data_IF_886894225379
#
_entry.id   IF_886894225379
#
_cell.length_a   1.000
_cell.length_b   1.000
_cell.length_c   1.000
_cell.angle_alpha   90.00
_cell.angle_beta   90.00
_cell.angle_gamma   90.00
#
_symmetry.space_group_name_H-M   'P 1'
#
loop_
_entity.id
_entity.type
_entity.pdbx_description
1 polymer ?
#
# COMPACT_ATOMS: atom_id res chain seq x y z
N UNK A 1 1.07 13.29 14.80
CA UNK A 1 0.37 14.64 15.89
C UNK A 1 1.15 15.43 15.35
N UNK A 2 0.35 16.82 16.49
CA UNK A 2 0.72 18.05 16.35
C UNK A 2 1.99 18.70 17.60
N UNK A 3 1.61 17.66 18.96
CA UNK A 3 2.81 17.79 20.19
C UNK A 3 3.37 16.74 20.23
N UNK A 4 4.43 16.79 21.60
CA UNK A 4 4.60 14.96 22.28
C UNK A 4 5.32 14.44 21.29
N UNK A 5 5.49 13.22 21.17
CA UNK A 5 5.84 11.95 20.90
C UNK A 5 4.79 10.43 20.82
N UNK A 6 4.87 9.51 20.47
CA UNK A 6 4.17 8.26 21.02
C UNK A 6 4.99 7.33 21.38
N UNK A 7 5.35 7.17 22.71
CA UNK A 7 5.76 6.49 23.75
C UNK A 7 5.44 5.05 23.85
N UNK A 8 4.37 4.68 23.37
CA UNK A 8 3.78 3.25 23.25
C UNK A 8 2.76 3.00 22.39
N UNK A 9 2.19 1.56 22.56
CA UNK A 9 1.11 1.14 21.75
C UNK A 9 0.63 -0.20 22.94
N UNK A 10 -0.91 -0.05 23.04
CA UNK A 10 -1.09 -1.50 24.30
C UNK A 10 -2.50 -1.85 23.73
N UNK A 11 -2.92 -2.60 24.44
CA UNK A 11 -4.13 -2.87 24.30
C UNK A 11 -4.44 -3.73 23.05
N UNK A 12 -3.65 -3.85 22.37
CA UNK A 12 -4.11 -4.79 21.10
C UNK A 12 -4.15 -5.84 21.24
N UNK A 13 -4.73 -6.71 20.24
CA UNK A 13 -5.18 -8.65 20.37
C UNK A 13 -4.06 -8.94 19.51
N UNK A 14 -2.91 -10.08 20.12
CA UNK A 14 -2.64 -10.92 18.95
C UNK A 14 -2.93 -11.93 18.71
N UNK A 15 -2.54 -12.70 17.45
CA UNK A 15 -3.06 -14.16 16.75
C UNK A 15 -3.84 -13.72 16.28
N UNK A 16 -3.87 -15.08 15.91
CA UNK A 16 -5.87 -15.17 15.42
C UNK A 16 -6.86 -14.79 15.96
N UNK A 17 -7.86 -14.37 15.60
CA UNK A 17 -9.16 -13.86 15.86
C UNK A 17 -10.02 -15.54 16.35
N UNK A 18 -10.52 -15.18 17.34
CA UNK A 18 -11.23 -16.50 18.39
C UNK A 18 -12.53 -16.36 18.64
N UNK A 19 -13.76 -17.28 18.66
CA UNK A 19 -14.40 -16.51 19.80
C UNK A 19 -14.57 -16.28 21.22
N UNK A 20 -13.58 -16.55 21.36
CA UNK A 20 -13.73 -16.93 22.93
C UNK A 20 -12.75 -15.46 22.46
N UNK A 21 -11.82 -15.05 21.99
CA UNK A 21 -11.18 -13.65 22.30
C UNK A 21 -11.07 -12.80 20.71
N UNK A 22 -12.01 -12.81 20.17
CA UNK A 22 -12.70 -11.82 18.87
C UNK A 22 -11.46 -10.79 18.57
N UNK A 23 -11.05 -10.12 17.30
CA UNK A 23 -10.08 -9.36 16.87
C UNK A 23 -9.19 -9.43 15.92
N UNK A 24 -8.81 -7.97 15.84
CA UNK A 24 -7.41 -7.96 14.94
C UNK A 24 -6.33 -7.98 15.10
N UNK A 25 -5.70 -8.70 15.16
CA UNK A 25 -4.11 -9.18 15.88
C UNK A 25 -3.17 -9.85 14.60
N UNK A 26 -2.76 -10.08 13.91
CA UNK A 26 -2.30 -10.24 12.80
C UNK A 26 -1.13 -8.77 11.90
N UNK A 27 -0.01 -8.77 12.22
CA UNK A 27 0.68 -7.44 12.47
C UNK A 27 1.64 -7.66 10.70
N UNK A 28 1.21 -7.62 9.40
CA UNK A 28 2.47 -8.32 8.24
C UNK A 28 3.57 -8.25 7.89
N UNK A 29 4.02 -6.74 8.51
CA UNK A 29 5.10 -6.39 8.60
C UNK A 29 5.81 -6.50 9.48
N UNK A 30 5.48 -7.07 11.06
CA UNK A 30 6.33 -7.79 11.99
C UNK A 30 5.69 -9.83 11.51
N UNK A 31 4.73 -9.98 10.83
CA UNK A 31 4.56 -11.25 11.10
C UNK A 31 5.63 -12.17 10.28
N UNK A 32 6.26 -11.66 9.44
CA UNK A 32 7.42 -12.37 8.34
C UNK A 32 8.97 -12.23 9.77
N UNK A 33 8.87 -11.49 10.28
CA UNK A 33 10.10 -10.48 11.27
C UNK A 33 9.88 -11.89 12.45
N UNK A 34 8.60 -11.75 13.12
CA UNK A 34 8.62 -12.19 14.08
C UNK A 34 7.98 -13.38 14.29
N UNK A 35 7.17 -13.58 13.36
CA UNK A 35 6.18 -14.90 13.86
C UNK A 35 6.87 -16.08 12.70
N UNK A 36 6.75 -17.50 13.25
CA UNK A 36 6.95 -18.37 12.04
C UNK A 36 6.09 -19.15 12.02
N UNK A 37 6.13 -19.85 11.07
CA UNK A 37 4.82 -20.49 10.22
C UNK A 37 5.32 -22.11 10.18
N UNK A 38 4.60 -23.10 10.46
CA UNK A 38 5.04 -24.54 9.82
C UNK A 38 4.61 -24.76 8.72
N UNK A 39 5.19 -24.84 7.90
CA UNK A 39 5.45 -24.87 6.53
C UNK A 39 4.54 -26.44 6.38
N UNK A 40 4.59 -27.22 7.09
CA UNK A 40 3.71 -28.52 6.56
C UNK A 40 2.12 -28.46 7.08
N UNK A 41 1.87 -27.72 8.02
CA UNK A 41 0.42 -27.19 8.69
C UNK A 41 0.04 -26.13 7.96
N UNK A 42 0.54 -25.30 7.92
CA UNK A 42 0.51 -23.63 8.37
C UNK A 42 0.24 -23.15 9.53
N UNK A 43 0.51 -23.89 10.48
CA UNK A 43 0.62 -23.19 11.77
C UNK A 43 1.07 -22.24 12.61
N UNK A 44 0.97 -20.90 13.67
CA UNK A 44 1.47 -20.55 14.11
C UNK A 44 1.90 -20.99 15.67
N UNK A 45 3.27 -21.77 16.03
CA UNK A 45 3.65 -21.90 17.18
C UNK A 45 3.44 -20.92 18.31
N UNK A 46 3.56 -19.93 18.17
CA UNK A 46 3.84 -18.40 19.13
C UNK A 46 3.12 -17.41 18.85
N UNK A 47 2.29 -16.85 19.41
CA UNK A 47 1.98 -15.26 18.95
C UNK A 47 2.19 -14.55 19.69
N UNK A 48 2.75 -14.77 21.34
CA UNK A 48 3.12 -13.76 22.03
C UNK A 48 4.82 -13.79 21.69
N UNK A 49 5.46 -13.37 21.04
CA UNK A 49 6.77 -13.33 20.80
C UNK A 49 7.06 -12.31 20.80
N UNK A 50 8.37 -11.58 21.59
CA UNK A 50 8.50 -10.38 22.09
C UNK A 50 8.66 -9.42 21.27
N UNK A 51 7.94 -7.66 21.06
CA UNK A 51 8.46 -7.05 20.20
C UNK A 51 7.32 -7.19 18.88
N UNK A 52 6.96 -8.60 18.83
CA UNK A 52 5.56 -8.74 17.86
C UNK A 52 4.06 -7.94 18.48
N UNK A 53 3.95 -6.48 17.02
CA UNK A 53 3.48 -5.05 17.82
C UNK A 53 2.95 -4.71 16.28
N UNK A 54 1.59 -4.35 16.28
CA UNK A 54 1.06 -3.69 15.19
C UNK A 54 1.74 -2.77 14.23
N UNK A 55 3.15 -2.02 14.95
CA UNK A 55 3.96 -1.18 15.14
C UNK A 55 5.09 -1.18 13.56
N UNK A 56 5.12 -0.86 12.39
CA UNK A 56 5.80 -1.37 11.64
C UNK A 56 7.02 -0.61 11.11
N UNK A 57 7.92 -1.19 11.51
CA UNK A 57 9.61 -1.05 11.37
C UNK A 57 9.78 0.46 10.69
N UNK A 58 10.23 1.46 11.20
CA UNK A 58 10.44 2.73 10.30
C UNK A 58 11.53 2.65 9.47
N UNK A 59 11.98 1.59 8.99
CA UNK A 59 12.57 1.59 7.61
C UNK A 59 12.15 0.24 6.85
N UNK A 60 10.74 0.11 6.77
CA UNK A 60 9.68 -0.02 5.86
C UNK A 60 9.17 0.51 5.13
N UNK A 61 9.10 0.38 3.93
CA UNK A 61 8.25 1.26 2.84
C UNK A 61 7.19 2.16 2.93
N UNK A 62 7.21 3.26 3.32
CA UNK A 62 5.88 3.94 3.72
C UNK A 62 5.63 3.97 4.82
N UNK A 63 6.68 3.45 6.12
CA UNK A 63 6.28 3.96 7.19
C UNK A 63 6.51 5.12 8.44
N UNK A 64 5.96 5.16 9.05
CA UNK A 64 6.45 6.49 9.99
C UNK A 64 7.53 6.33 10.31
N UNK A 65 8.69 7.69 11.33
CA UNK A 65 9.50 7.23 12.14
C UNK A 65 9.34 5.98 13.52
N UNK A 66 7.92 5.51 13.91
CA UNK A 66 7.89 4.56 15.07
C UNK A 66 7.89 5.04 16.33
N UNK A 67 8.01 4.05 17.40
CA UNK A 67 7.88 4.43 18.65
C UNK A 67 8.89 5.90 18.99
N UNK A 68 8.89 6.81 20.13
CA UNK A 68 9.49 7.82 19.99
C UNK A 68 9.92 8.77 19.39
N UNK A 69 8.52 8.71 18.61
CA UNK A 69 8.42 10.14 17.20
C UNK A 69 7.29 10.47 17.15
N UNK A 70 6.98 11.17 16.58
CA UNK A 70 5.39 11.73 15.96
C UNK A 70 4.19 11.58 15.54
N UNK A 71 5.04 9.90 14.96
CA UNK A 71 3.63 9.38 14.12
C UNK A 71 4.26 7.89 14.00
N UNK A 72 3.67 7.01 13.67
CA UNK A 72 3.61 5.39 13.69
C UNK A 72 2.85 5.15 12.56
N UNK A 73 3.17 4.08 11.90
CA UNK A 73 2.32 2.98 11.14
C UNK A 73 2.07 2.01 11.66
N UNK A 74 0.77 1.99 12.05
CA UNK A 74 -0.06 0.49 12.35
C UNK A 74 -0.55 -0.36 11.28
N UNK A 75 -0.12 -1.52 11.44
CA UNK A 75 -0.59 -2.43 10.58
C UNK A 75 -1.50 -3.63 11.20
N UNK A 76 -2.86 -3.45 10.66
CA UNK A 76 -3.53 -5.12 11.53
C UNK A 76 -4.63 -5.97 11.03
N UNK A 77 -4.72 -7.00 10.80
CA UNK A 77 -5.15 -7.91 9.58
C UNK A 77 -6.33 -8.85 10.63
N UNK A 78 -7.22 -9.18 10.54
CA UNK A 78 -7.97 -10.07 11.13
C UNK A 78 -7.45 -11.55 10.24
N UNK A 79 -7.48 -13.07 10.98
CA UNK A 79 -7.15 -14.14 10.45
C UNK A 79 -8.21 -14.82 11.38
N UNK A 80 -9.09 -15.40 10.29
CA UNK A 80 -10.27 -16.49 11.64
C UNK A 80 -10.45 -17.40 10.42
N UNK A 81 -10.82 -18.56 10.97
CA UNK A 81 -11.92 -19.45 10.38
C UNK A 81 -13.22 -19.83 10.90
N UNK A 82 -13.96 -20.20 10.37
CA UNK A 82 -14.21 -20.12 8.47
C UNK A 82 -14.09 -18.35 8.14
N UNK A 83 -13.56 -18.06 6.91
CA UNK A 83 -12.76 -17.08 6.52
C UNK A 83 -14.16 -16.48 6.15
N UNK A 84 -15.44 -16.73 5.96
CA UNK A 84 -16.85 -15.92 6.08
C UNK A 84 -17.13 -15.14 6.94
N UNK A 85 -18.14 -13.63 6.67
CA UNK A 85 -18.33 -12.78 7.59
C UNK A 85 -19.31 -13.35 8.77
N UNK A 86 -19.78 -14.50 8.68
CA UNK A 86 -21.09 -15.41 9.67
C UNK A 86 -20.34 -16.36 10.21
N UNK A 87 -18.74 -16.11 10.20
CA UNK A 87 -17.65 -17.16 10.90
C UNK A 87 -18.06 -16.70 12.56
N UNK A 88 -18.37 -17.19 13.08
CA UNK A 88 -18.28 -17.28 14.98
C UNK A 88 -16.80 -16.33 15.37
N UNK A 89 -15.62 -16.58 15.10
CA UNK A 89 -14.29 -16.38 14.86
C UNK A 89 -14.11 -14.42 14.36
N UNK A 90 -14.93 -14.48 13.32
CA UNK A 90 -15.08 -13.02 13.01
C UNK A 90 -14.78 -11.85 14.12
N UNK A 91 -13.50 -11.00 13.36
CA UNK A 91 -13.96 -9.33 14.66
C UNK A 91 -15.10 -8.76 14.60
N UNK A 92 -15.48 -8.26 15.46
CA UNK A 92 -16.41 -7.30 15.96
C UNK A 92 -17.04 -5.99 14.98
N UNK A 93 -17.92 -5.66 14.82
CA UNK A 93 -17.80 -4.63 14.37
C UNK A 93 -17.76 -3.33 13.98
N UNK A 94 -17.08 -2.97 15.61
CA UNK A 94 -17.11 -1.81 16.63
C UNK A 94 -15.88 -2.50 17.65
N UNK A 95 -15.38 -1.55 18.21
CA UNK A 95 -14.29 -1.90 19.87
C UNK A 95 -12.99 -1.24 19.41
N UNK A 96 -12.31 -1.42 20.53
CA UNK A 96 -11.16 -0.69 20.70
C UNK A 96 -10.18 -1.80 20.30
N UNK A 97 -9.39 -1.26 18.68
CA UNK A 97 -8.16 -1.61 18.48
C UNK A 97 -6.59 -1.70 18.76
N UNK A 98 -6.44 -0.61 19.85
CA UNK A 98 -5.21 -0.45 20.71
C UNK A 98 -5.48 1.09 21.30
N UNK A 99 -4.56 1.40 21.94
CA UNK A 99 -4.55 2.44 22.76
C UNK A 99 -3.17 3.00 23.00
N UNK A 100 -2.70 4.23 22.47
CA UNK A 100 -1.56 4.86 22.35
C UNK A 100 -1.06 5.74 23.70
N UNK A 101 0.25 5.85 24.04
CA UNK A 101 0.99 6.28 25.62
C UNK A 101 1.73 7.74 24.75
N UNK A 102 1.17 8.32 24.72
CA UNK A 102 1.72 9.69 24.54
C UNK A 102 2.47 11.02 25.86
N UNK A 103 3.70 11.46 25.28
CA UNK A 103 4.45 11.84 26.35
C UNK A 103 3.34 13.06 26.69
N UNK A 104 2.57 13.80 26.06
CA UNK A 104 1.84 15.05 26.40
C UNK A 104 0.67 14.51 25.33
N UNK A 105 -0.82 15.40 26.04
CA UNK A 105 -2.02 15.62 25.37
C UNK A 105 -1.48 16.28 24.56
N UNK A 106 -1.90 15.85 22.95
CA UNK A 106 -1.91 15.89 21.79
C UNK A 106 -2.89 15.73 20.66
N UNK A 107 -3.05 16.52 19.46
CA UNK A 107 -4.12 16.24 18.53
C UNK A 107 -3.41 14.96 17.63
N UNK A 108 -4.56 13.38 17.64
CA UNK A 108 -3.85 13.17 16.50
C UNK A 108 -4.11 13.13 15.33
N UNK A 109 -3.65 12.60 13.76
CA UNK A 109 -4.44 12.56 12.57
C UNK A 109 -3.94 11.15 12.32
N UNK A 110 -5.25 10.69 11.84
CA UNK A 110 -5.41 9.08 11.76
C UNK A 110 -5.50 9.20 10.07
N UNK A 111 -4.65 8.46 9.03
CA UNK A 111 -4.91 8.47 8.08
C UNK A 111 -4.69 6.65 7.40
N UNK A 112 -5.31 6.18 6.72
CA UNK A 112 -5.15 5.24 5.84
C UNK A 112 -3.66 5.10 5.09
N UNK A 113 -3.05 4.33 5.09
CA UNK A 113 -1.27 4.19 4.28
C UNK A 113 -1.76 3.76 3.18
N UNK A 114 -1.82 4.27 2.16
CA UNK A 114 -1.80 3.96 0.68
C UNK A 114 -1.08 3.37 0.18
N UNK A 115 0.13 3.49 0.34
CA UNK A 115 1.99 2.98 0.15
C UNK A 115 1.79 1.19 0.98
N UNK A 116 0.84 1.21 1.22
CA UNK A 116 0.88 -0.14 2.08
C UNK A 116 -0.68 -0.90 1.65
N UNK A 117 -1.12 -0.53 1.03
CA UNK A 117 -2.66 -1.19 0.67
C UNK A 117 -3.81 -0.27 1.34
N UNK A 118 -3.76 0.40 2.16
CA UNK A 118 -5.01 1.05 3.17
C UNK A 118 -5.88 0.38 3.80
N UNK A 119 -7.19 0.28 3.69
CA UNK A 119 -8.02 -0.83 4.22
C UNK A 119 -8.19 -2.02 2.80
N UNK A 120 -7.97 -2.78 3.27
CA UNK A 120 -8.52 -4.06 2.11
C UNK A 120 -9.56 -5.44 3.27
N UNK A 121 -10.61 -5.51 2.24
CA UNK A 121 -11.70 -6.17 2.75
C UNK A 121 -11.19 -7.82 3.13
N UNK A 122 -11.37 -9.30 2.99
CA UNK A 122 -11.27 -10.11 2.84
C UNK A 122 -11.98 -10.99 1.72
N UNK A 123 -12.59 -9.93 0.74
CA UNK A 123 -12.73 -10.67 -0.60
C UNK A 123 -11.93 -9.73 -1.52
N UNK A 124 -10.58 -9.14 -1.07
CA UNK A 124 -9.84 -8.06 -2.00
C UNK A 124 -10.22 -6.72 -2.20
N UNK A 125 -11.55 -6.27 -2.38
CA UNK A 125 -12.07 -5.22 -2.76
C UNK A 125 -12.01 -3.83 -1.63
N UNK A 126 -11.72 -2.60 -1.94
CA UNK A 126 -10.92 -1.45 -1.31
C UNK A 126 -12.79 -1.35 -0.25
N UNK A 127 -12.05 -0.88 0.89
CA UNK A 127 -12.97 -0.99 2.00
C UNK A 127 -13.51 0.64 1.46
N UNK A 128 -14.71 0.95 1.71
CA UNK A 128 -15.39 2.42 1.89
C UNK A 128 -14.90 2.83 3.69
N UNK A 129 -14.07 3.71 3.51
CA UNK A 129 -13.65 4.02 5.08
C UNK A 129 -14.99 4.98 5.78
N UNK A 130 -15.76 4.77 6.49
CA UNK A 130 -16.37 6.02 6.85
C UNK A 130 -15.90 6.61 8.36
N UNK A 131 -15.60 7.92 8.31
CA UNK A 131 -14.83 8.61 9.60
C UNK A 131 -15.71 9.41 10.20
N UNK A 132 -16.74 9.73 10.22
CA UNK A 132 -17.70 10.30 10.57
C UNK A 132 -17.72 9.76 12.33
N UNK A 133 -17.47 8.25 12.93
CA UNK A 133 -17.14 8.62 14.18
C UNK A 133 -16.37 8.78 15.12
N UNK A 134 -15.31 9.44 14.26
CA UNK A 134 -13.74 9.15 14.80
C UNK A 134 -13.93 10.59 15.32
N UNK A 135 -14.26 10.84 16.70
CA UNK A 135 -13.93 11.97 17.43
C UNK A 135 -12.98 12.45 18.49
N UNK A 136 -12.40 13.37 18.18
CA UNK A 136 -11.26 13.51 19.28
C UNK A 136 -10.26 14.13 18.56
N UNK A 137 -9.88 13.23 17.47
CA UNK A 137 -9.03 12.87 16.43
C UNK A 137 -9.04 13.78 15.51
N UNK A 138 -8.08 14.47 14.56
CA UNK A 138 -8.31 15.47 13.12
C UNK A 138 -7.93 14.48 12.34
N UNK A 139 -9.24 13.53 11.52
CA UNK A 139 -9.14 12.69 10.40
C UNK A 139 -8.04 13.68 9.14
N UNK A 140 -7.30 13.48 8.91
CA UNK A 140 -6.92 13.90 7.50
C UNK A 140 -7.68 13.35 5.98
N UNK A 141 -8.16 14.63 5.53
CA UNK A 141 -9.56 13.79 4.16
C UNK A 141 -8.44 13.03 3.43
N UNK A 142 -9.30 11.82 3.09
CA UNK A 142 -8.44 11.15 1.31
C UNK A 142 -8.22 12.32 0.72
N UNK A 143 -6.69 12.26 0.77
CA UNK A 143 -6.66 13.17 -0.94
C UNK A 143 -5.98 12.05 -1.30
N UNK A 144 -6.85 11.57 -2.53
CA UNK A 144 -6.80 10.94 -3.66
C UNK A 144 -5.43 11.23 -4.41
N UNK A 145 -4.37 11.10 -4.88
CA UNK A 145 -3.51 11.07 -5.51
C UNK A 145 -3.84 11.86 -7.21
N UNK A 146 -4.68 11.36 -7.26
CA UNK A 146 -5.46 12.48 -8.69
C UNK A 146 -7.07 12.78 -7.97
N UNK A 147 -7.67 13.55 -8.45
CA UNK A 147 -8.72 14.85 -8.33
C UNK A 147 -9.93 13.56 -9.10
N UNK A 148 -11.11 13.33 -8.33
CA UNK A 148 -11.97 12.36 -8.95
C UNK A 148 -12.72 12.86 -10.45
N UNK A 149 -11.76 13.92 -11.03
CA UNK A 149 -12.25 14.89 -11.96
C UNK A 149 -11.33 14.57 -12.86
N UNK A 150 -10.40 13.65 -12.78
CA UNK A 150 -9.28 12.87 -13.73
C UNK A 150 -9.63 12.34 -14.16
N UNK A 151 -9.23 12.35 -15.74
CA UNK A 151 -9.77 11.49 -17.04
C UNK A 151 -9.46 9.56 -16.71
N UNK A 152 -8.43 9.39 -15.92
CA UNK A 152 -7.61 8.32 -15.71
C UNK A 152 -8.08 7.58 -13.88
N UNK A 153 -8.82 8.59 -13.08
CA UNK A 153 -9.43 8.37 -11.78
C UNK A 153 -10.27 7.05 -11.75
N UNK A 154 -11.00 6.47 -12.26
CA UNK A 154 -11.71 5.53 -12.28
C UNK A 154 -10.98 3.99 -12.96
N UNK A 155 -10.17 4.33 -13.98
CA UNK A 155 -9.23 3.35 -14.10
C UNK A 155 -7.95 3.03 -12.72
N UNK A 156 -7.98 4.17 -12.72
CA UNK A 156 -6.59 3.69 -11.28
C UNK A 156 -7.42 3.34 -9.58
N UNK A 157 -8.43 3.64 -9.39
CA UNK A 157 -9.42 2.87 -9.06
C UNK A 157 -9.54 1.64 -8.71
N UNK A 158 -9.99 1.06 -10.05
CA UNK A 158 -10.12 -0.78 -10.13
C UNK A 158 -8.95 -1.19 -10.43
N UNK A 159 -7.96 -0.79 -10.24
CA UNK A 159 -6.45 -1.37 -9.99
C UNK A 159 -5.80 -1.20 -8.37
N UNK A 160 -6.33 -1.13 -7.47
CA UNK A 160 -6.38 -0.85 -6.36
C UNK A 160 -5.37 0.26 -5.60
N UNK A 161 -5.57 1.50 -6.39
CA UNK A 161 -4.90 2.77 -6.04
C UNK A 161 -2.96 2.51 -5.44
N UNK A 162 -2.45 2.68 -6.67
CA UNK A 162 -1.14 1.87 -6.69
C UNK A 162 -0.33 3.24 -5.97
N UNK A 163 0.89 3.11 -5.17
CA UNK A 163 1.80 4.18 -5.11
C UNK A 163 1.88 5.18 -5.87
N UNK A 164 2.29 4.56 -7.47
CA UNK A 164 2.35 5.41 -8.72
C UNK A 164 1.46 6.43 -9.08
N UNK A 165 0.07 5.86 -8.65
CA UNK A 165 -1.37 6.87 -9.07
C UNK A 165 -0.59 8.56 -8.94
N UNK A 166 0.08 8.47 -7.48
CA UNK A 166 0.54 10.08 -6.87
C UNK A 166 2.19 10.78 -7.39
N UNK A 167 2.75 9.56 -8.50
CA UNK A 167 3.64 10.50 -8.97
C UNK A 167 3.53 11.37 -10.58
N UNK A 168 4.18 11.95 -10.01
CA UNK A 168 3.89 13.37 -11.09
C UNK A 168 4.27 12.84 -12.38
N UNK A 169 5.09 12.39 -12.58
CA UNK A 169 5.86 11.85 -14.03
C UNK A 169 5.45 10.33 -15.04
N UNK A 170 4.50 9.68 -13.86
CA UNK A 170 4.37 8.38 -14.14
C UNK A 170 3.72 8.27 -15.60
N UNK A 171 2.97 8.90 -15.96
CA UNK A 171 2.52 8.99 -17.44
C UNK A 171 3.64 9.33 -18.62
N UNK A 172 4.96 9.95 -18.11
CA UNK A 172 6.08 9.70 -18.72
C UNK A 172 6.87 8.79 -18.79
N UNK A 173 6.64 7.61 -18.40
CA UNK A 173 7.63 6.61 -17.86
C UNK A 173 8.51 6.32 -16.42
N UNK A 174 7.80 6.84 -15.87
CA UNK A 174 8.64 7.43 -14.02
C UNK A 174 8.06 6.30 -13.39
N UNK A 175 8.22 4.83 -13.15
CA UNK A 175 7.34 3.88 -12.62
C UNK A 175 7.68 3.50 -10.95
N UNK A 176 8.66 4.36 -10.25
CA UNK A 176 9.22 4.33 -9.06
C UNK A 176 9.10 5.39 -8.37
N UNK A 177 9.05 6.61 -9.09
CA UNK A 177 9.00 8.07 -8.36
C UNK A 177 10.06 8.53 -7.49
N UNK A 178 11.08 7.87 -8.21
CA UNK A 178 12.82 8.20 -7.67
C UNK A 178 13.31 8.61 -9.02
N UNK A 179 14.65 9.85 -8.14
CA UNK A 179 15.75 10.64 -8.82
C UNK A 179 17.04 9.71 -8.77
N UNK A 180 16.79 9.30 -10.36
CA UNK A 180 18.33 8.00 -10.61
C UNK A 180 19.20 9.60 -10.90
N UNK A 181 20.82 8.84 -11.08
CA UNK A 181 21.68 8.98 -11.85
C UNK A 181 22.94 10.42 -10.36
N UNK A 182 23.62 11.21 -10.73
CA UNK A 182 24.73 11.86 -10.11
C UNK A 182 25.03 13.15 -10.55
N UNK A 183 26.10 13.90 -9.74
CA UNK A 183 26.39 15.09 -10.33
C UNK A 183 27.33 15.09 -11.57
N UNK A 184 27.33 14.47 -12.05
CA UNK A 184 28.71 13.70 -13.47
C UNK A 184 27.75 13.54 -14.15
N UNK A 185 26.92 12.99 -14.04
CA UNK A 185 25.82 12.14 -15.23
C UNK A 185 24.75 13.27 -15.63
N UNK A 186 24.56 14.18 -14.89
CA UNK A 186 23.35 14.63 -14.70
C UNK A 186 22.08 13.35 -13.90
N UNK A 187 20.88 14.12 -13.71
CA UNK A 187 20.02 13.42 -12.74
C UNK A 187 18.89 13.32 -13.72
N UNK A 188 17.96 12.34 -13.24
CA UNK A 188 16.83 12.11 -14.16
C UNK A 188 15.86 11.02 -13.53
N UNK A 189 14.24 10.90 -13.90
CA UNK A 189 13.37 10.28 -13.37
C UNK A 189 12.73 9.00 -13.94
N UNK A 190 13.21 9.22 -14.98
CA UNK A 190 13.08 7.78 -16.27
C UNK A 190 14.42 6.93 -16.31
N UNK A 191 14.80 5.92 -15.90
CA UNK A 191 15.80 5.23 -15.87
C UNK A 191 15.83 3.93 -15.76
N UNK A 192 17.23 3.19 -15.52
CA UNK A 192 17.25 1.54 -15.20
C UNK A 192 16.67 0.92 -14.46
N UNK A 193 15.63 1.77 -13.05
CA UNK A 193 14.91 1.44 -12.23
C UNK A 193 13.80 1.40 -13.09
N UNK A 194 13.19 2.10 -13.49
CA UNK A 194 12.04 2.28 -14.27
C UNK A 194 12.00 1.26 -15.69
N UNK A 195 12.82 0.75 -16.27
CA UNK A 195 12.98 0.06 -17.24
C UNK A 195 13.24 -1.23 -16.81
N UNK A 196 13.73 -1.55 -15.57
CA UNK A 196 13.50 -2.98 -14.60
C UNK A 196 12.03 -3.44 -14.74
N UNK A 197 11.24 -2.06 -13.60
CA UNK A 197 9.83 -2.79 -13.52
C UNK A 197 8.65 -2.72 -14.79
N UNK A 198 9.58 -1.88 -15.79
CA UNK A 198 8.71 -2.09 -16.95
C UNK A 198 9.01 -3.57 -17.60
N UNK A 199 9.71 -3.61 -17.92
CA UNK A 199 10.35 -5.49 -18.58
C UNK A 199 9.68 -6.54 -17.33
N UNK A 200 9.40 -6.75 -16.19
CA UNK A 200 8.95 -7.60 -15.21
C UNK A 200 7.36 -7.15 -15.75
N UNK A 201 6.50 -6.05 -15.77
CA UNK A 201 5.51 -6.00 -16.56
C UNK A 201 5.03 -6.31 -17.39
N UNK A 202 5.71 -6.56 -18.98
CA UNK A 202 5.67 -6.70 -20.07
C UNK A 202 4.93 -7.63 -20.97
N UNK A 203 3.96 -7.48 -20.95
CA UNK A 203 2.75 -8.18 -21.49
C UNK A 203 2.78 -9.08 -20.63
N UNK A 204 2.71 -8.80 -18.86
CA UNK A 204 2.14 -9.72 -18.22
C UNK A 204 0.67 -10.18 -18.09
N UNK A 205 -0.05 -11.15 -18.68
CA UNK A 205 -1.68 -11.32 -19.17
C UNK A 205 -2.32 -11.20 -17.57
N UNK A 206 -3.79 -10.43 -17.94
CA UNK A 206 -4.85 -10.49 -16.81
C UNK A 206 -5.50 -11.74 -16.45
N UNK A 207 -5.77 -12.06 -15.46
CA UNK A 207 -6.84 -13.44 -15.61
C UNK A 207 -7.87 -13.68 -16.31
N UNK A 208 -8.46 -14.40 -16.84
CA UNK A 208 -7.75 -15.74 -16.66
C UNK A 208 -6.32 -16.38 -17.42
N UNK A 209 -6.19 -15.47 -18.31
CA UNK A 209 -4.72 -15.94 -18.98
C UNK A 209 -3.56 -15.65 -18.50
N UNK A 210 -3.19 -14.80 -17.30
CA UNK A 210 -2.11 -14.87 -16.86
C UNK A 210 -2.30 -14.59 -15.25
N UNK A 211 -1.41 -14.33 -14.57
CA UNK A 211 -1.83 -13.99 -12.96
C UNK A 211 -1.97 -12.77 -12.91
N UNK A 212 -2.10 -11.38 -13.75
CA UNK A 212 -2.88 -10.59 -13.72
C UNK A 212 -1.29 -9.37 -13.23
N UNK A 213 -1.22 -8.20 -14.08
CA UNK A 213 -0.49 -6.87 -13.50
C UNK A 213 -0.19 -6.67 -11.31
N UNK A 214 -1.04 -7.49 -11.24
CA UNK A 214 -0.91 -7.20 -9.93
C UNK A 214 0.02 -8.38 -9.13
N UNK A 215 0.51 -9.15 -9.81
CA UNK A 215 1.33 -10.06 -9.36
C UNK A 215 2.50 -9.76 -9.55
N UNK A 216 3.00 -8.84 -9.89
CA UNK A 216 4.68 -7.98 -10.41
C UNK A 216 3.98 -6.51 -9.23
N UNK A 217 5.16 -7.00 -8.70
CA UNK A 217 5.29 -5.51 -7.57
C UNK A 217 5.87 -4.56 -8.70
N UNK A 218 5.00 -3.04 -8.00
CA UNK A 218 4.64 -1.94 -9.18
C UNK A 218 4.62 -2.87 -10.18
N UNK A 219 4.56 -3.50 -10.77
CA UNK A 219 4.13 -3.92 -12.51
C UNK A 219 3.01 -2.69 -12.98
N UNK A 220 2.13 -2.38 -12.46
CA UNK A 220 1.21 -1.66 -12.29
C UNK A 220 1.62 -0.03 -12.58
N UNK A 221 2.50 0.11 -12.31
CA UNK A 221 3.14 1.51 -12.39
C UNK A 221 3.63 2.06 -13.48
N UNK A 222 4.26 0.82 -14.70
CA UNK A 222 4.88 0.36 -15.43
C UNK A 222 3.78 0.94 -16.82
N UNK A 223 1.88 0.78 -16.38
CA UNK A 223 1.17 1.13 -17.78
C UNK A 223 1.53 2.48 -17.86
N UNK A 224 2.52 3.43 -18.18
CA UNK A 224 2.71 4.93 -18.30
C UNK A 224 1.68 5.18 -19.19
N UNK A 225 0.97 4.27 -20.48
CA UNK A 225 0.07 4.50 -21.36
C UNK A 225 -1.33 4.35 -20.71
N UNK A 226 -2.00 3.61 -20.15
CA UNK A 226 -2.68 3.58 -19.48
C UNK A 226 -3.96 2.81 -20.27
N UNK A 227 -3.27 2.28 -21.49
CA UNK A 227 -4.10 1.39 -21.90
C UNK A 227 -4.35 0.18 -21.78
N UNK A 228 -5.60 -0.46 -22.41
CA UNK A 228 -5.80 -1.86 -22.15
C UNK A 228 -5.36 -2.72 -23.35
N UNK A 229 -4.76 -3.58 -24.04
CA UNK A 229 -3.89 -3.84 -24.89
C UNK A 229 -4.76 -5.71 -24.61
N UNK A 230 -4.56 -5.82 -26.27
CA UNK A 230 -4.83 -7.66 -26.28
C UNK A 230 -6.37 -7.77 -27.11
N UNK A 231 -6.95 -9.12 -26.34
CA UNK A 231 -8.43 -9.24 -26.42
C UNK A 231 -8.57 -10.54 -25.92
N UNK A 232 -10.21 -10.30 -26.22
CA UNK A 232 -10.86 -11.69 -25.08
C UNK A 232 -10.51 -13.37 -25.48
N UNK A 233 -9.94 -13.32 -26.56
CA UNK A 233 -9.53 -14.57 -27.21
C UNK A 233 -7.53 -15.20 -27.05
N UNK A 234 -6.88 -14.06 -26.45
CA UNK A 234 -5.45 -14.11 -26.20
C UNK A 234 -5.05 -13.79 -24.94
N UNK A 235 -6.01 -12.93 -24.37
CA UNK A 235 -5.89 -11.90 -22.86
C UNK A 235 -5.65 -10.93 -22.86
N UNK A 236 -5.85 -10.28 -21.95
CA UNK A 236 -5.70 -8.39 -22.07
C UNK A 236 -4.61 -8.60 -21.34
N UNK A 237 -3.26 -7.16 -21.33
CA UNK A 237 -2.26 -6.76 -20.70
C UNK A 237 -2.36 -5.16 -20.43
N UNK A 238 -1.38 -5.15 -19.80
CA UNK A 238 -1.40 -3.10 -19.60
C UNK A 238 -0.30 -2.86 -20.28
N UNK A 239 0.77 -3.41 -20.09
CA UNK A 239 1.99 -2.75 -20.64
C UNK A 239 2.84 -3.03 -21.50
N UNK A 240 2.42 -2.34 -23.21
CA UNK A 240 2.84 -3.11 -24.22
C UNK A 240 3.74 -2.05 -25.08
N UNK A 241 3.26 -1.70 -26.54
CA UNK A 241 4.22 -1.01 -27.12
C UNK A 241 3.73 0.64 -27.12
N UNK A 242 2.70 1.13 -26.27
CA UNK A 242 2.77 2.34 -26.48
C UNK A 242 3.38 2.82 -24.85
N UNK A 243 3.32 1.76 -23.52
CA UNK A 243 4.33 2.21 -22.49
C UNK A 243 5.60 2.09 -23.13
N UNK A 244 5.99 1.03 -24.33
CA UNK A 244 7.13 1.04 -24.28
C UNK A 244 7.59 2.62 -25.05
N UNK A 245 7.02 2.82 -26.17
CA UNK A 245 7.19 4.62 -26.19
C UNK A 245 7.08 5.47 -25.85
N UNK A 246 6.23 5.19 -24.28
CA UNK A 246 6.35 6.28 -23.43
C UNK A 246 7.68 6.38 -22.83
N UNK A 247 8.15 5.50 -22.38
CA UNK A 247 9.65 4.92 -21.59
C UNK A 247 10.30 5.60 -22.21
N UNK A 248 10.78 5.43 -23.68
CA UNK A 248 11.74 5.63 -24.88
C UNK A 248 11.16 7.09 -25.09
N UNK A 249 10.90 7.48 -24.83
CA UNK A 249 10.39 9.12 -24.93
C UNK A 249 10.99 9.94 -24.28
N UNK A 250 11.38 9.49 -22.68
CA UNK A 250 11.73 10.12 -21.43
C UNK A 250 13.06 9.65 -20.91
N UNK A 251 13.49 8.64 -21.68
CA UNK A 251 14.90 8.19 -20.64
C UNK A 251 16.07 8.36 -21.13
N UNK A 252 16.53 8.24 -19.89
CA UNK A 252 17.48 9.56 -19.46
C UNK A 252 17.34 11.09 -19.59
N UNK A 253 15.96 11.96 -19.86
CA UNK A 253 15.77 12.82 -19.79
C UNK A 253 15.90 13.85 -18.44
N UNK A 254 16.33 14.65 -18.21
CA UNK A 254 16.92 15.62 -17.43
C UNK A 254 15.60 16.15 -16.57
N UNK A 255 14.77 16.69 -17.52
CA UNK A 255 13.48 17.56 -17.75
C UNK A 255 12.27 16.69 -18.26
N UNK A 256 11.36 15.96 -17.53
CA UNK A 256 10.19 15.40 -17.35
C UNK A 256 9.32 16.01 -16.76
N UNK A 257 8.48 16.66 -17.23
CA UNK A 257 7.52 16.91 -17.24
C UNK A 257 6.30 16.54 -15.79
N UNK A 258 5.89 17.24 -14.59
CA UNK A 258 5.22 16.79 -13.57
C UNK A 258 3.71 16.68 -13.83
N UNK A 259 3.32 16.61 -14.67
CA UNK A 259 1.95 17.13 -15.39
C UNK A 259 1.14 15.86 -15.02
N UNK A 260 1.37 14.64 -15.04
CA UNK A 260 0.25 13.40 -14.70
C UNK A 260 -0.36 13.25 -13.65
N UNK A 261 -0.75 14.49 -13.01
CA UNK A 261 -1.44 14.95 -12.50
C UNK A 261 -1.15 13.90 -10.32
N UNK A 262 -0.57 13.52 -10.16
CA UNK A 262 0.34 13.24 -9.18
C UNK A 262 0.29 14.14 -8.42
N UNK A 263 0.69 14.27 -6.77
CA UNK A 263 0.70 15.46 -6.23
C UNK A 263 2.04 14.59 -5.16
N UNK A 264 2.98 13.69 -5.34
CA UNK A 264 4.47 13.15 -4.72
C UNK A 264 5.35 14.10 -5.08
N UNK A 265 5.99 15.39 -4.29
CA UNK A 265 6.92 15.72 -4.70
C UNK A 265 8.15 14.55 -3.98
N UNK A 266 9.40 14.72 -5.04
CA UNK A 266 10.18 13.51 -4.58
C UNK A 266 11.36 14.35 -3.21
#
# INVERSE_FOLDING_TARGET
MDKGVIQGISDFMRGESTKEKPGYGIFPANFARCIRVDPDTGDVAKWDISGYTPVADPCDPGALGGLGTKGITIEMGALYYPPDDNSPNAPPTQGTLFKLTLSEPAKLTVKPNQLRGGVVLTNAESAVVNTTEATGIAIASFSDGLPPTHKDYAEWVKVGRPLCWTFPRQCHGDADGLKEGDAKSGFHFVGMNDLRIFTQAWKVLEPPFGPGIASVENGICADFARDLDGNATTGFYRVGVTDLNRLMEYYLKPNVPGDCGGSLQP
#
